data_IF_954899377986
#
_entry.id   IF_954899377986
#
_cell.length_a   1.000
_cell.length_b   1.000
_cell.length_c   1.000
_cell.angle_alpha   90.00
_cell.angle_beta   90.00
_cell.angle_gamma   90.00
#
_symmetry.space_group_name_H-M   'P 1'
#
loop_
_entity.id
_entity.type
_entity.pdbx_description
1 polymer ?
#
# COMPACT_ATOMS: atom_id res chain seq x y z
N UNK A 1 -0.01 38.69 40.45
CA UNK A 1 1.69 37.89 39.81
C UNK A 1 0.70 36.82 39.53
N UNK A 2 -0.64 35.90 39.90
CA UNK A 2 -1.21 34.86 39.44
C UNK A 2 -2.12 35.07 38.36
N UNK A 3 -2.95 36.38 38.36
CA UNK A 3 -3.85 36.63 37.09
C UNK A 3 -3.03 37.05 36.14
N UNK A 4 -1.91 37.36 35.80
CA UNK A 4 -0.68 37.85 35.15
C UNK A 4 -0.29 36.35 33.82
N UNK A 5 -0.22 35.42 34.65
CA UNK A 5 0.41 34.21 33.96
C UNK A 5 -0.62 33.38 33.79
N UNK A 6 -2.29 33.49 33.77
CA UNK A 6 -2.84 32.99 33.28
C UNK A 6 -3.22 33.57 32.18
N UNK A 7 -3.14 34.98 31.62
CA UNK A 7 -3.51 35.70 30.62
C UNK A 7 -3.18 35.29 29.78
N UNK A 8 -1.17 35.49 30.14
CA UNK A 8 -0.12 34.98 29.01
C UNK A 8 -0.13 33.64 28.60
N UNK A 9 -0.71 32.54 29.34
CA UNK A 9 -1.07 31.38 29.28
C UNK A 9 -1.99 30.96 28.48
N UNK A 10 -3.00 31.65 28.67
CA UNK A 10 -4.49 31.60 27.71
C UNK A 10 -4.03 31.92 26.35
N UNK A 11 -3.57 33.23 26.24
CA UNK A 11 -2.92 33.53 24.76
C UNK A 11 -1.52 32.72 23.66
N UNK A 12 -1.08 32.07 24.49
CA UNK A 12 -0.10 31.47 24.01
C UNK A 12 -0.92 30.00 23.54
N UNK A 13 -1.86 29.66 24.09
CA UNK A 13 -3.03 28.33 23.87
C UNK A 13 -4.07 29.07 22.93
N UNK A 14 -4.04 30.17 23.02
CA UNK A 14 -5.01 30.30 22.03
C UNK A 14 -4.66 30.81 20.71
N UNK A 15 -3.36 31.41 20.60
CA UNK A 15 -2.40 31.44 19.14
C UNK A 15 -1.57 30.46 18.72
N UNK A 16 -1.86 29.49 19.49
CA UNK A 16 -1.18 28.05 18.85
C UNK A 16 -2.51 27.08 18.58
N UNK A 17 -3.66 27.27 18.84
CA UNK A 17 -4.42 26.66 18.45
C UNK A 17 -5.23 27.49 17.15
N UNK A 18 -4.50 28.52 16.85
CA UNK A 18 -4.76 29.66 15.48
C UNK A 18 -4.08 29.17 14.78
N UNK A 19 -2.58 29.09 15.26
CA UNK A 19 -1.63 28.52 13.68
C UNK A 19 -1.72 27.17 13.49
N UNK A 20 -2.49 26.40 14.24
CA UNK A 20 -2.30 24.57 13.84
C UNK A 20 -3.65 24.99 13.07
N UNK A 21 -4.74 25.74 13.40
CA UNK A 21 -5.74 25.62 12.29
C UNK A 21 -5.72 26.05 11.32
N UNK A 22 -4.89 27.12 11.02
CA UNK A 22 -4.57 27.96 9.71
C UNK A 22 -3.57 26.96 9.04
N UNK A 23 -2.88 26.08 9.51
CA UNK A 23 -1.95 24.92 8.89
C UNK A 23 -2.93 23.39 8.74
N UNK A 24 -4.23 23.51 9.10
CA UNK A 24 -4.65 22.53 8.97
C UNK A 24 -5.47 23.27 8.30
N UNK A 25 -5.85 24.37 7.96
CA UNK A 25 -7.43 24.95 6.70
C UNK A 25 -5.76 25.02 5.29
N UNK A 26 -5.26 25.18 5.27
CA UNK A 26 -4.08 25.60 4.41
C UNK A 26 -4.06 23.93 3.51
N UNK A 27 -3.84 22.86 4.61
CA UNK A 27 -3.09 21.31 3.80
C UNK A 27 -4.51 20.81 2.91
N UNK A 28 -5.90 21.33 3.92
CA UNK A 28 -7.28 20.52 3.31
C UNK A 28 -7.45 21.46 2.06
N UNK A 29 -7.56 22.82 2.07
CA UNK A 29 -7.23 23.75 0.58
C UNK A 29 -6.43 23.52 -0.36
N UNK A 30 -5.12 23.14 0.00
CA UNK A 30 -4.28 22.70 -0.76
C UNK A 30 -4.43 21.01 -1.51
N UNK A 31 -4.97 20.04 -0.61
CA UNK A 31 -5.70 18.62 -0.67
C UNK A 31 -6.63 18.65 -1.93
N UNK A 32 -7.58 19.48 -1.69
CA UNK A 32 -8.88 19.95 -2.36
C UNK A 32 -8.51 20.64 -3.78
N UNK A 33 -7.46 21.50 -3.89
CA UNK A 33 -7.31 21.74 -4.98
C UNK A 33 -6.13 21.51 -6.01
N UNK A 34 -5.19 20.60 -5.71
CA UNK A 34 -4.31 19.83 -6.69
C UNK A 34 -5.00 18.98 -7.20
N UNK A 35 -5.14 18.81 -8.44
CA UNK A 35 -5.57 17.94 -9.44
C UNK A 35 -5.03 16.78 -9.03
N UNK A 36 -5.95 15.86 -9.33
CA UNK A 36 -5.24 14.11 -9.52
C UNK A 36 -4.56 14.29 -10.78
N UNK A 37 -3.30 13.29 -11.56
CA UNK A 37 -3.05 13.02 -12.38
C UNK A 37 -4.14 12.64 -13.10
N UNK A 38 -3.88 12.70 -14.54
CA UNK A 38 -5.09 12.43 -15.47
C UNK A 38 -4.64 10.57 -15.16
N UNK A 39 -6.02 9.80 -15.72
CA UNK A 39 -5.86 8.42 -15.72
C UNK A 39 -5.87 7.25 -14.39
N UNK A 40 -5.44 8.21 -13.52
CA UNK A 40 -5.41 7.40 -11.72
C UNK A 40 -6.77 7.46 -10.97
N UNK A 41 -6.93 6.36 -10.19
CA UNK A 41 -8.56 6.06 -9.55
C UNK A 41 -7.37 6.56 -7.51
N UNK A 42 -8.33 6.89 -7.02
CA UNK A 42 -8.56 6.47 -5.54
C UNK A 42 -8.68 4.65 -5.13
N UNK A 43 -9.50 4.18 -6.10
CA UNK A 43 -10.62 2.95 -5.79
C UNK A 43 -10.22 2.33 -6.80
N UNK A 44 -10.11 0.71 -6.36
CA UNK A 44 -9.67 -0.39 -7.29
C UNK A 44 -10.17 -0.88 -9.05
N UNK A 45 -9.84 -0.79 -9.82
CA UNK A 45 -11.41 -0.94 -11.20
C UNK A 45 -11.94 -2.04 -10.71
N UNK A 46 -13.05 -1.74 -11.09
CA UNK A 46 -14.38 -2.90 -10.62
C UNK A 46 -14.27 -4.45 -11.37
N UNK A 47 -14.49 -4.81 -10.56
CA UNK A 47 -14.16 -6.41 -10.65
C UNK A 47 -12.77 -6.67 -10.23
N UNK A 48 -11.69 -5.97 -10.09
CA UNK A 48 -10.38 -6.18 -9.40
C UNK A 48 -9.96 -5.29 -7.96
N UNK A 49 -9.04 -6.36 -7.28
CA UNK A 49 -8.77 -6.07 -5.63
C UNK A 49 -7.10 -6.31 -6.12
N UNK A 50 -6.56 -5.11 -5.64
CA UNK A 50 -5.18 -5.08 -5.32
C UNK A 50 -4.53 -4.94 -4.28
N UNK A 51 -5.35 -5.30 -3.32
CA UNK A 51 -4.50 -6.03 -2.23
C UNK A 51 -5.00 -7.09 -1.24
N UNK A 52 -4.09 -8.00 -1.36
CA UNK A 52 -4.09 -9.37 -0.49
C UNK A 52 -3.19 -9.15 1.28
N UNK A 53 -4.67 -10.15 2.04
CA UNK A 53 -3.75 -10.44 3.23
C UNK A 53 -4.02 -11.78 3.42
N UNK A 54 -2.52 -12.07 4.45
CA UNK A 54 -2.40 -13.34 4.63
C UNK A 54 -1.72 -13.46 5.57
N UNK A 55 -1.79 -14.77 6.24
CA UNK A 55 -0.77 -15.21 7.23
C UNK A 55 0.09 -16.21 7.19
N UNK A 56 1.56 -16.18 7.29
CA UNK A 56 2.13 -17.31 7.30
C UNK A 56 2.19 -18.11 8.94
N UNK A 57 2.45 -19.44 9.01
CA UNK A 57 2.76 -20.29 9.99
C UNK A 57 4.03 -20.35 10.58
N UNK A 58 5.41 -20.19 9.55
CA UNK A 58 6.71 -20.70 9.67
C UNK A 58 7.46 -20.23 10.76
N UNK A 59 7.89 -20.98 12.00
CA UNK A 59 8.85 -20.43 12.53
C UNK A 59 9.76 -19.98 12.11
N UNK A 60 10.67 -19.66 11.12
CA UNK A 60 11.61 -19.04 10.35
C UNK A 60 10.69 -17.51 9.64
N UNK A 61 9.48 -17.62 9.84
CA UNK A 61 9.02 -16.25 9.71
C UNK A 61 8.36 -15.39 10.90
N UNK A 62 8.60 -16.17 12.14
CA UNK A 62 8.55 -15.53 13.31
C UNK A 62 9.21 -15.46 14.72
N UNK A 63 10.31 -16.51 14.53
CA UNK A 63 11.39 -15.89 15.28
C UNK A 63 11.88 -14.88 15.19
N UNK A 64 12.43 -14.39 16.39
CA UNK A 64 13.46 -13.03 16.25
C UNK A 64 14.21 -13.49 15.50
N UNK A 65 14.59 -11.96 14.37
CA UNK A 65 15.50 -12.57 13.79
C UNK A 65 16.93 -13.09 13.88
N UNK A 66 17.07 -14.02 13.33
CA UNK A 66 18.68 -14.43 13.43
C UNK A 66 19.80 -13.01 13.64
N UNK A 67 20.74 -12.90 14.75
CA UNK A 67 21.14 -11.52 14.55
C UNK A 67 22.21 -11.26 13.74
N UNK A 68 22.01 -12.04 12.47
CA UNK A 68 22.90 -11.97 11.58
C UNK A 68 22.09 -12.07 9.85
N UNK A 69 20.54 -12.09 9.83
CA UNK A 69 19.68 -12.83 8.86
C UNK A 69 19.35 -11.43 8.61
N UNK A 70 18.67 -11.42 7.31
CA UNK A 70 17.70 -10.62 7.46
C UNK A 70 16.31 -10.37 7.61
N UNK A 71 15.55 -9.39 8.25
CA UNK A 71 14.39 -9.68 9.15
C UNK A 71 13.24 -10.26 8.20
N UNK A 72 12.34 -10.70 8.71
CA UNK A 72 11.16 -11.89 8.21
C UNK A 72 10.62 -10.98 6.57
N UNK A 73 9.93 -9.94 6.97
CA UNK A 73 9.47 -9.31 5.74
C UNK A 73 10.13 -9.18 4.77
N UNK A 74 11.81 -8.58 4.44
CA UNK A 74 12.67 -8.67 3.65
C UNK A 74 12.81 -10.33 3.28
N UNK A 75 13.27 -10.84 4.04
CA UNK A 75 13.10 -12.47 3.66
C UNK A 75 11.78 -12.98 2.59
N UNK A 76 10.66 -13.00 3.18
CA UNK A 76 9.36 -12.62 2.13
C UNK A 76 9.18 -12.22 1.38
N UNK A 77 9.60 -11.08 1.08
CA UNK A 77 9.92 -9.99 0.23
C UNK A 77 10.08 -10.32 -1.16
N UNK A 78 11.40 -10.75 -0.36
CA UNK A 78 12.59 -11.48 -1.14
C UNK A 78 12.24 -12.99 -2.29
N UNK A 79 11.97 -13.77 -1.47
CA UNK A 79 10.77 -14.80 -2.12
C UNK A 79 9.99 -14.75 -3.15
N UNK A 80 8.77 -13.72 -2.48
CA UNK A 80 7.62 -13.16 -3.49
C UNK A 80 8.14 -12.62 -4.59
N UNK A 81 9.32 -11.38 -4.72
CA UNK A 81 9.81 -11.14 -5.77
C UNK A 81 10.31 -12.19 -6.41
N UNK A 82 11.18 -12.73 -6.30
CA UNK A 82 11.62 -14.30 -7.39
C UNK A 82 10.85 -15.06 -7.64
N UNK A 83 9.54 -15.69 -7.01
CA UNK A 83 8.65 -16.18 -7.54
C UNK A 83 7.98 -15.87 -8.39
N UNK A 84 7.80 -14.34 -8.28
CA UNK A 84 7.24 -13.31 -9.42
C UNK A 84 8.61 -13.38 -11.06
N UNK A 85 9.53 -12.94 -10.75
CA UNK A 85 10.54 -13.54 -11.66
C UNK A 85 10.16 -14.41 -12.81
N UNK A 86 10.30 -15.45 -11.89
CA UNK A 86 9.82 -16.98 -12.27
C UNK A 86 9.03 -17.15 -13.40
N UNK A 87 7.91 -16.51 -13.16
CA UNK A 87 6.36 -16.25 -13.90
C UNK A 87 6.48 -15.43 -14.98
N UNK A 88 8.05 -14.78 -14.97
CA UNK A 88 7.56 -13.48 -16.20
C UNK A 88 7.86 -12.33 -15.60
N UNK A 89 7.48 -11.91 -14.58
CA UNK A 89 7.62 -10.49 -14.35
C UNK A 89 8.90 -9.91 -13.86
N UNK A 90 9.38 -8.96 -14.63
CA UNK A 90 10.25 -8.18 -14.11
C UNK A 90 10.18 -7.22 -13.14
N UNK A 91 11.40 -7.51 -12.28
CA UNK A 91 11.36 -6.74 -10.73
C UNK A 91 12.27 -5.61 -10.40
N UNK A 92 12.32 -4.75 -10.52
CA UNK A 92 13.19 -3.43 -10.54
C UNK A 92 13.08 -3.00 -9.28
N UNK A 93 13.95 -2.33 -8.69
CA UNK A 93 14.07 -1.13 -8.30
C UNK A 93 13.82 -1.31 -6.45
N UNK A 94 14.10 -2.62 -6.15
CA UNK A 94 13.85 -3.43 -4.84
C UNK A 94 14.27 -2.18 -3.33
N UNK A 95 13.62 -2.03 -2.44
CA UNK A 95 14.06 -1.47 -1.25
C UNK A 95 12.93 -0.89 -0.25
N UNK A 96 13.36 -0.19 0.72
CA UNK A 96 12.34 -0.38 2.08
C UNK A 96 11.59 1.01 1.85
N UNK A 97 10.33 1.12 2.29
CA UNK A 97 10.12 2.69 2.75
C UNK A 97 9.20 2.73 3.95
N UNK A 98 9.68 3.39 4.94
CA UNK A 98 9.55 3.07 6.30
C UNK A 98 9.27 1.73 6.81
N UNK A 99 8.16 1.21 7.39
CA UNK A 99 8.12 -0.28 7.95
C UNK A 99 7.17 -1.04 6.95
N UNK A 100 7.45 -1.09 5.10
CA UNK A 100 7.24 -1.63 4.42
C UNK A 100 8.67 -1.85 3.74
N UNK A 101 8.33 -2.97 2.74
CA UNK A 101 8.87 -3.30 1.56
C UNK A 101 8.36 -3.07 0.34
N UNK A 102 9.29 -2.88 -0.86
CA UNK A 102 8.80 -1.99 -2.03
C UNK A 102 9.44 -2.34 -3.26
N UNK A 103 8.86 -3.06 -4.44
CA UNK A 103 9.63 -3.08 -5.65
C UNK A 103 8.83 -2.74 -6.51
N UNK A 104 9.32 -2.40 -7.92
CA UNK A 104 9.00 -2.20 -9.15
C UNK A 104 8.48 -3.70 -10.09
N UNK A 105 7.20 -3.84 -10.34
CA UNK A 105 6.96 -5.10 -10.83
C UNK A 105 6.78 -4.49 -12.41
N UNK A 106 7.53 -5.11 -13.41
CA UNK A 106 7.07 -4.44 -14.41
C UNK A 106 7.02 -5.71 -15.43
N UNK A 107 5.60 -5.27 -16.27
CA UNK A 107 4.90 -6.94 -16.97
C UNK A 107 4.05 -5.89 -18.60
N UNK A 108 4.77 -6.20 -19.56
CA UNK A 108 3.81 -5.98 -20.97
C UNK A 108 4.21 -4.01 -21.07
N UNK A 109 5.55 -4.00 -20.56
CA UNK A 109 5.91 -2.36 -20.57
C UNK A 109 4.80 -0.96 -19.81
N UNK A 110 4.42 -2.27 -18.80
CA UNK A 110 3.44 -0.90 -17.31
C UNK A 110 4.45 -1.68 -16.48
N UNK A 111 4.45 -0.48 -15.35
CA UNK A 111 4.83 -0.50 -13.83
C UNK A 111 3.94 -0.48 -13.09
N UNK A 112 3.96 -1.41 -11.87
CA UNK A 112 3.60 -1.37 -10.75
C UNK A 112 4.06 -1.15 -9.44
N UNK A 113 3.60 -0.73 -8.26
CA UNK A 113 4.56 -0.79 -7.26
C UNK A 113 3.98 -1.88 -6.60
N UNK A 114 4.88 -3.18 -6.13
CA UNK A 114 4.59 -3.85 -5.04
C UNK A 114 4.83 -3.46 -3.57
N UNK A 115 3.80 -3.64 -3.00
CA UNK A 115 4.41 -3.28 -1.27
C UNK A 115 3.73 -4.43 -0.35
N UNK A 116 4.54 -4.65 0.34
CA UNK A 116 4.49 -5.73 1.57
C UNK A 116 4.72 -5.06 2.92
N UNK A 117 3.78 -4.94 3.56
CA UNK A 117 3.91 -4.33 4.92
C UNK A 117 3.34 -5.35 6.10
N UNK A 118 3.63 -5.06 7.22
CA UNK A 118 3.19 -6.16 8.46
C UNK A 118 2.49 -4.91 9.27
N UNK A 119 0.88 -5.50 9.16
CA UNK A 119 -0.30 -4.86 9.91
C UNK A 119 -1.38 -5.24 10.75
N UNK A 120 -1.41 -5.34 11.79
CA UNK A 120 -2.27 -6.29 12.39
C UNK A 120 -1.95 -7.93 12.97
N UNK A 121 -0.81 -7.82 12.96
CA UNK A 121 -0.38 -9.52 13.01
C UNK A 121 -0.58 -10.42 11.91
N UNK A 122 -0.43 -9.53 10.75
CA UNK A 122 -1.15 -9.94 9.38
C UNK A 122 0.12 -9.65 8.42
N UNK A 123 0.13 -10.16 7.30
CA UNK A 123 0.79 -9.64 5.85
C UNK A 123 -0.06 -8.83 4.61
N UNK A 124 0.41 -7.75 4.60
CA UNK A 124 -0.56 -7.11 3.36
C UNK A 124 0.64 -6.83 2.25
N UNK A 125 0.26 -7.32 1.26
CA UNK A 125 0.80 -6.98 -0.05
C UNK A 125 -0.31 -6.28 -0.76
N UNK A 126 0.09 -5.03 -1.47
CA UNK A 126 -0.69 -4.36 -2.62
C UNK A 126 0.12 -3.80 -3.78
N UNK A 127 -0.68 -3.76 -4.45
CA UNK A 127 -0.21 -3.30 -5.96
C UNK A 127 -0.67 -1.90 -6.22
N UNK A 128 -0.02 -0.82 -6.64
CA UNK A 128 -0.28 0.43 -6.18
C UNK A 128 0.22 1.14 -7.68
N UNK A 129 -0.21 2.24 -7.86
CA UNK A 129 -0.01 2.92 -9.55
C UNK A 129 1.60 3.51 -8.94
N UNK A 130 2.37 4.07 -10.16
CA UNK A 130 3.79 4.30 -10.45
C UNK A 130 3.82 5.82 -10.77
N UNK A 131 4.20 6.17 -10.38
CA UNK A 131 4.53 7.80 -10.90
C UNK A 131 5.43 7.41 -11.97
N UNK A 132 5.29 8.18 -13.15
CA UNK A 132 6.28 8.46 -14.56
C UNK A 132 7.13 9.80 -14.23
N UNK A 133 6.24 10.85 -13.94
CA UNK A 133 6.92 12.17 -14.66
C UNK A 133 6.91 13.00 -13.09
N UNK A 134 8.06 13.73 -12.94
CA UNK A 134 8.17 14.31 -12.13
C UNK A 134 7.16 15.27 -11.16
N UNK A 135 6.01 15.98 -11.90
CA UNK A 135 5.00 16.44 -11.38
C UNK A 135 4.11 15.22 -10.35
N UNK A 136 3.99 13.97 -10.94
CA UNK A 136 3.01 12.92 -10.30
C UNK A 136 4.16 12.25 -9.29
N UNK A 137 5.30 12.66 -9.06
CA UNK A 137 6.39 12.34 -8.43
C UNK A 137 5.92 13.39 -6.58
N UNK A 138 5.75 14.82 -6.96
CA UNK A 138 5.83 15.51 -6.48
C UNK A 138 4.24 15.87 -5.79
N UNK A 139 3.13 15.05 -6.68
CA UNK A 139 1.92 15.28 -6.33
C UNK A 139 2.06 14.51 -5.31
N UNK A 140 2.69 12.87 -5.27
CA UNK A 140 2.45 12.28 -4.48
C UNK A 140 3.12 12.17 -2.86
N UNK A 141 4.31 12.98 -2.96
CA UNK A 141 5.40 13.70 -1.77
C UNK A 141 4.18 14.54 -0.78
N UNK A 142 3.46 15.23 -1.60
CA UNK A 142 2.88 16.41 -0.60
C UNK A 142 1.10 15.57 -0.22
N UNK A 143 0.42 15.16 -1.12
CA UNK A 143 -0.75 14.41 -0.89
C UNK A 143 -0.63 13.01 0.03
N UNK A 144 0.38 12.59 -0.16
CA UNK A 144 0.82 11.21 0.83
C UNK A 144 -0.67 10.04 0.17
N UNK A 145 -1.38 10.47 -0.74
CA UNK A 145 -2.08 9.72 -1.07
C UNK A 145 -1.42 8.22 -1.83
N UNK A 146 -2.33 7.16 -1.63
CA UNK A 146 -2.09 5.74 -2.68
C UNK A 146 -3.19 6.09 -3.66
N UNK A 147 -2.89 5.30 -4.76
CA UNK A 147 -3.76 5.05 -6.27
C UNK A 147 -3.77 3.92 -6.22
N UNK A 148 -4.68 3.16 -6.77
CA UNK A 148 -4.94 1.91 -7.47
C UNK A 148 -4.26 2.32 -8.92
N UNK A 149 -3.64 1.18 -9.54
CA UNK A 149 -3.19 0.93 -11.31
C UNK A 149 -4.81 0.99 -11.76
N UNK A 150 -4.47 1.37 -13.34
CA UNK A 150 -5.70 1.40 -14.25
C UNK A 150 -5.83 -0.12 -14.44
N UNK A 151 -6.78 -0.49 -14.52
CA UNK A 151 -7.45 -1.95 -15.30
C UNK A 151 -6.70 -2.26 -16.37
N UNK A 152 -5.91 -2.71 -16.59
CA UNK A 152 -5.37 -3.75 -17.68
C UNK A 152 -4.99 -5.17 -17.62
N UNK A 153 -4.96 -5.76 -18.59
CA UNK A 153 -4.18 -7.37 -18.91
C UNK A 153 -2.99 -7.71 -17.70
N UNK A 154 -2.28 -6.36 -18.28
CA UNK A 154 -0.90 -6.97 -16.88
C UNK A 154 -0.98 -6.76 -15.99
N UNK A 155 -1.89 -5.88 -15.58
CA UNK A 155 -2.10 -5.92 -13.61
C UNK A 155 -3.44 -7.00 -13.44
N UNK A 156 -4.09 -8.00 -14.30
CA UNK A 156 -4.83 -8.58 -13.68
C UNK A 156 -4.09 -10.11 -14.04
N UNK A 157 -2.93 -9.63 -14.86
CA UNK A 157 -2.03 -11.20 -14.97
C UNK A 157 -0.95 -11.22 -13.52
N UNK A 158 -0.53 -9.79 -13.03
CA UNK A 158 0.58 -9.47 -12.10
C UNK A 158 -0.22 -10.14 -10.72
N UNK A 159 -1.42 -9.67 -10.51
CA UNK A 159 -2.34 -10.34 -9.89
C UNK A 159 -2.25 -11.81 -9.46
N UNK A 160 -2.82 -12.31 -10.27
CA UNK A 160 -2.81 -13.42 -10.79
C UNK A 160 -1.48 -14.64 -10.23
N UNK A 161 -0.40 -13.98 -10.34
CA UNK A 161 0.80 -14.23 -10.05
C UNK A 161 1.42 -14.48 -9.24
N UNK A 162 0.77 -13.23 -8.23
CA UNK A 162 0.81 -12.87 -6.83
C UNK A 162 -0.30 -14.04 -6.21
N UNK A 163 -1.27 -14.40 -6.41
CA UNK A 163 -2.31 -15.44 -6.06
C UNK A 163 -1.85 -16.57 -5.96
N UNK A 164 -1.14 -16.71 -7.11
CA UNK A 164 -0.66 -18.25 -7.27
C UNK A 164 0.32 -18.86 -6.56
N UNK A 165 1.43 -17.63 -6.50
CA UNK A 165 2.80 -17.45 -5.50
C UNK A 165 2.22 -18.17 -4.09
N UNK A 166 1.59 -17.16 -3.19
CA UNK A 166 0.60 -16.95 -1.88
C UNK A 166 0.10 -18.48 -1.66
N UNK A 167 -0.32 -18.66 -3.05
CA UNK A 167 -1.14 -20.67 -2.46
C UNK A 167 -0.32 -21.95 -3.00
N UNK A 168 0.91 -21.15 -3.80
CA UNK A 168 1.54 -22.60 -3.74
C UNK A 168 2.19 -22.82 -2.23
N UNK A 169 2.30 -22.26 -1.68
CA UNK A 169 3.65 -21.99 -0.30
C UNK A 169 2.55 -22.44 0.65
N UNK A 170 2.18 -23.74 1.69
CA UNK A 170 1.48 -24.17 2.47
C UNK A 170 1.78 -23.58 3.50
N UNK A 171 3.17 -22.91 3.66
CA UNK A 171 3.28 -22.38 4.89
C UNK A 171 2.47 -20.32 4.90
N UNK A 172 1.80 -20.30 3.85
CA UNK A 172 0.90 -18.62 3.52
C UNK A 172 -0.65 -19.34 3.54
N UNK A 173 -1.05 -18.89 4.53
CA UNK A 173 -2.52 -19.14 4.77
C UNK A 173 -3.58 -18.02 4.77
N UNK A 174 -4.88 -18.20 4.90
CA UNK A 174 -5.79 -17.35 5.18
C UNK A 174 -5.89 -16.28 4.23
N UNK A 175 -5.23 -16.59 2.85
CA UNK A 175 -5.14 -15.42 1.84
C UNK A 175 -6.60 -14.84 1.17
N UNK A 176 -6.78 -13.80 1.33
CA UNK A 176 -8.11 -12.80 0.96
C UNK A 176 -8.09 -11.45 0.74
N UNK A 177 -8.15 -11.72 -1.11
CA UNK A 177 -8.33 -10.56 -1.64
C UNK A 177 -9.45 -8.90 -1.48
N UNK A 178 -8.84 -8.22 -1.27
CA UNK A 178 -9.56 -6.57 -0.60
C UNK A 178 -9.48 -5.23 -2.02
N UNK A 179 -10.28 -5.05 -2.14
CA UNK A 179 -10.43 -3.48 -2.78
C UNK A 179 -10.12 -2.84 -1.65
N UNK A 180 -8.93 -2.05 -2.18
CA UNK A 180 -7.99 -1.60 -1.19
C UNK A 180 -8.56 0.08 -0.42
N UNK A 181 -9.50 0.38 -1.37
CA UNK A 181 -10.18 1.59 -0.77
C UNK A 181 -11.06 1.43 0.47
N UNK A 182 -11.71 0.11 0.09
CA UNK A 182 -12.60 -0.04 1.33
C UNK A 182 -11.78 -0.81 2.45
N UNK A 183 -10.74 -1.54 2.33
CA UNK A 183 -9.83 -2.07 3.33
C UNK A 183 -9.39 -0.57 4.44
N UNK A 184 -8.63 -0.30 3.35
CA UNK A 184 -8.40 1.16 4.46
C UNK A 184 -9.78 2.00 4.71
N UNK A 185 -10.56 1.82 4.45
CA UNK A 185 -12.17 2.57 5.23
C UNK A 185 -12.57 1.48 6.52
N UNK A 186 -11.58 0.50 6.61
CA UNK A 186 -12.17 -0.80 7.95
C UNK A 186 -13.44 -1.76 6.62
N UNK A 187 -13.60 -1.24 6.29
CA UNK A 187 -14.53 -2.31 5.47
C UNK A 187 -14.23 -3.86 4.88
N UNK A 188 -13.88 -4.82 5.85
CA UNK A 188 -13.61 -6.12 5.01
C UNK A 188 -14.93 -6.49 4.62
N UNK A 189 -15.79 -6.53 4.39
CA UNK A 189 -17.07 -7.32 4.03
C UNK A 189 -16.75 -7.87 2.54
N UNK A 190 -16.04 -6.92 2.16
CA UNK A 190 -15.80 -7.07 0.23
C UNK A 190 -14.43 -8.04 0.45
N UNK A 191 -14.27 -9.10 0.92
CA UNK A 191 -13.47 -10.38 0.56
C UNK A 191 -13.27 -11.20 -0.06
N UNK A 192 -12.49 -11.35 -1.05
CA UNK A 192 -12.82 -12.53 -1.64
C UNK A 192 -11.59 -13.37 -2.09
N UNK A 193 -11.77 -14.50 -2.49
CA UNK A 193 -11.35 -15.69 -2.22
C UNK A 193 -9.86 -15.08 -3.72
N UNK A 194 -10.07 -14.39 -4.75
CA UNK A 194 -9.64 -14.07 -5.88
C UNK A 194 -9.00 -12.19 -6.21
N UNK A 195 -8.08 -12.28 -6.91
CA UNK A 195 -7.84 -11.05 -6.91
C UNK A 195 -8.89 -10.36 -8.17
N UNK A 196 -9.17 -11.23 -9.22
CA UNK A 196 -10.01 -10.61 -10.34
C UNK A 196 -11.63 -11.59 -10.14
N UNK A 197 -12.64 -10.84 -10.36
CA UNK A 197 -13.69 -11.57 -10.60
C UNK A 197 -13.69 -11.96 -11.97
N UNK A 198 -14.34 -13.73 -12.11
CA UNK A 198 -14.30 -14.13 -13.11
C UNK A 198 -15.34 -13.34 -14.02
N UNK A 199 -15.75 -12.82 -15.14
CA UNK A 199 -16.69 -12.37 -15.93
C UNK A 199 -17.98 -12.79 -16.10
N UNK A 200 -18.02 -14.49 -16.02
CA UNK A 200 -18.96 -15.25 -15.43
C UNK A 200 -19.96 -15.38 -13.94
N UNK A 201 -19.27 -14.99 -13.35
CA UNK A 201 -19.46 -14.64 -11.85
C UNK A 201 -20.53 -13.36 -11.69
N UNK A 202 -21.07 -12.70 -12.88
CA UNK A 202 -22.13 -11.56 -12.58
C UNK A 202 -23.53 -11.68 -13.82
#
# INVERSE_FOLDING_TARGET
MALTITVLAMEMVVSSFLAIGMMVAVVVIFRAFVRRPAGVWQEDPPGVRTMVVFRGNHPDFFEDDPPEGPYVGVRLFGELCDGLADQGVAVENRGTIQNAQRAECVLEGQRFALVLEWLEHRWLASVEWVPRRGAERRHLALTHRVYAPADSPALRRLLRAIDQWLRRDERLFDVKWHRKEKWIAGDQSTAAARPVDDPRDG
#
